data_IF_992509240287
#
_entry.id   IF_992509240287
#
_cell.length_a   1.000
_cell.length_b   1.000
_cell.length_c   1.000
_cell.angle_alpha   90.00
_cell.angle_beta   90.00
_cell.angle_gamma   90.00
#
_symmetry.space_group_name_H-M   'P 1'
#
loop_
_entity.id
_entity.type
_entity.pdbx_description
1 polymer ?
#
# COMPACT_ATOMS: atom_id res chain seq x y z
N UNK A 1 -0.61 -13.52 3.98
CA UNK A 1 1.08 -12.89 4.22
C UNK A 1 1.59 -13.08 5.34
N UNK A 2 3.07 -13.22 5.05
CA UNK A 2 3.91 -13.44 6.12
C UNK A 2 5.08 -12.60 6.17
N UNK A 3 5.67 -11.64 7.25
CA UNK A 3 6.63 -11.07 6.92
C UNK A 3 8.11 -11.84 6.62
N UNK A 4 8.85 -11.47 5.80
CA UNK A 4 10.48 -12.27 5.95
C UNK A 4 11.07 -11.88 6.60
N UNK A 5 10.95 -10.75 7.47
CA UNK A 5 11.99 -10.60 8.82
C UNK A 5 11.84 -11.21 10.04
N UNK A 6 10.38 -11.39 10.41
CA UNK A 6 9.56 -11.64 11.54
C UNK A 6 8.88 -12.88 11.98
N UNK A 7 8.90 -13.65 10.63
CA UNK A 7 7.80 -14.56 10.25
C UNK A 7 6.32 -14.53 10.74
N UNK A 8 5.97 -12.70 11.65
CA UNK A 8 4.29 -12.91 11.58
C UNK A 8 3.77 -13.31 10.77
N UNK A 9 2.22 -13.69 10.88
CA UNK A 9 1.36 -13.52 9.39
C UNK A 9 0.05 -12.37 9.58
N UNK A 10 -0.30 -12.23 8.81
CA UNK A 10 -1.33 -11.21 8.72
C UNK A 10 -2.94 -11.48 7.48
N UNK A 11 -4.03 -11.04 8.73
CA UNK A 11 -5.36 -11.51 7.83
C UNK A 11 -5.58 -10.63 6.80
N UNK A 12 -4.99 -9.05 6.90
CA UNK A 12 -5.26 -8.12 5.51
C UNK A 12 -3.97 -7.60 5.39
N UNK A 13 -3.53 -6.90 3.94
CA UNK A 13 -2.60 -6.43 3.27
C UNK A 13 -2.53 -4.83 4.29
N UNK A 14 -3.44 -4.23 4.02
CA UNK A 14 -3.14 -2.90 5.01
C UNK A 14 -2.52 -3.72 6.25
N UNK A 15 -2.86 -4.42 7.46
CA UNK A 15 -2.03 -4.98 8.68
C UNK A 15 -0.87 -5.28 8.05
N UNK A 16 -0.18 -5.68 7.23
CA UNK A 16 0.81 -6.16 7.00
C UNK A 16 1.72 -4.81 6.61
N UNK A 17 1.14 -4.04 5.59
CA UNK A 17 1.57 -2.66 5.55
C UNK A 17 1.91 -1.67 6.63
N UNK A 18 0.93 -1.42 7.51
CA UNK A 18 0.96 -0.68 9.00
C UNK A 18 2.63 -1.71 9.25
N UNK A 19 2.49 -2.65 9.69
CA UNK A 19 4.14 -3.60 10.06
C UNK A 19 4.78 -3.22 10.07
N UNK A 20 5.59 -3.19 8.47
CA UNK A 20 6.42 -2.70 7.68
C UNK A 20 6.59 -1.20 8.11
N UNK A 21 6.04 -0.66 7.50
CA UNK A 21 5.91 1.16 7.81
C UNK A 21 5.80 1.69 8.71
N UNK A 22 6.50 0.72 10.20
CA UNK A 22 6.31 1.23 11.87
C UNK A 22 7.59 0.69 11.59
N UNK A 23 8.80 0.73 10.46
CA UNK A 23 9.65 0.38 10.64
C UNK A 23 10.35 -0.31 12.08
N UNK A 24 9.11 -0.58 12.70
CA UNK A 24 10.18 -1.74 14.28
C UNK A 24 9.78 -3.20 13.51
N UNK A 25 10.49 -3.92 12.65
CA UNK A 25 10.43 -4.91 12.13
C UNK A 25 11.85 -5.20 11.66
N UNK A 26 12.36 -6.75 12.17
CA UNK A 26 13.51 -7.07 11.64
C UNK A 26 13.94 -7.43 10.00
N UNK A 27 12.97 -7.52 9.41
CA UNK A 27 13.45 -6.94 7.73
C UNK A 27 13.82 -5.61 7.39
N UNK A 28 14.34 -5.10 8.22
CA UNK A 28 14.78 -3.39 7.75
C UNK A 28 13.76 -2.79 6.37
N UNK A 29 12.45 -3.43 5.88
CA UNK A 29 11.79 -2.70 5.45
C UNK A 29 11.01 -1.48 6.15
N UNK A 30 11.50 -0.15 5.55
CA UNK A 30 11.47 1.20 6.23
C UNK A 30 9.58 1.46 4.70
N UNK A 31 8.93 2.60 5.19
CA UNK A 31 8.24 2.87 4.33
C UNK A 31 8.56 3.72 3.48
N UNK A 32 9.69 4.16 3.14
CA UNK A 32 10.54 4.80 2.25
C UNK A 32 10.87 3.79 0.95
N UNK A 33 10.95 2.03 1.68
CA UNK A 33 11.10 1.20 0.48
C UNK A 33 9.45 0.58 0.23
N UNK A 34 8.02 0.78 0.50
CA UNK A 34 7.04 0.71 0.11
C UNK A 34 6.75 1.88 -0.57
N UNK A 35 7.08 3.49 -0.32
CA UNK A 35 6.73 4.24 -1.48
C UNK A 35 7.22 4.02 -2.76
N UNK A 36 8.60 3.75 -2.70
CA UNK A 36 9.51 3.25 -3.32
C UNK A 36 9.14 2.74 -4.70
N UNK A 37 8.49 1.08 -4.11
CA UNK A 37 7.92 0.20 -4.78
C UNK A 37 6.58 0.86 -5.61
N UNK A 38 5.82 1.59 -4.66
CA UNK A 38 4.31 1.85 -4.95
C UNK A 38 4.21 3.01 -6.28
N UNK A 39 5.27 3.74 -6.48
CA UNK A 39 5.83 4.75 -7.64
C UNK A 39 6.32 3.69 -8.48
N UNK A 40 7.08 2.97 -8.38
CA UNK A 40 7.83 1.89 -9.57
C UNK A 40 7.05 1.03 -10.24
N UNK A 41 5.77 0.57 -9.40
CA UNK A 41 4.85 0.32 -10.15
C UNK A 41 4.16 0.62 -11.29
N UNK A 42 4.31 0.51 -12.46
CA UNK A 42 3.31 0.59 -13.69
C UNK A 42 2.20 1.97 -13.95
N UNK A 43 1.43 1.38 -12.81
CA UNK A 43 -0.42 2.08 -12.61
C UNK A 43 0.39 3.05 -11.59
N UNK A 44 0.89 3.68 -10.79
CA UNK A 44 1.57 4.32 -9.70
C UNK A 44 0.78 5.70 -10.12
N UNK A 45 0.52 6.11 -11.21
CA UNK A 45 -0.11 7.77 -11.42
C UNK A 45 -1.82 7.71 -11.06
N UNK A 46 -2.51 5.96 -10.76
CA UNK A 46 -4.07 5.82 -10.32
C UNK A 46 -3.79 6.19 -8.84
N UNK A 47 -3.19 5.92 -8.24
CA UNK A 47 -3.19 6.18 -6.44
C UNK A 47 -2.27 7.19 -6.27
N UNK A 48 -0.91 8.03 -6.69
CA UNK A 48 0.01 8.63 -5.67
C UNK A 48 -0.41 9.99 -7.05
N UNK A 49 -0.11 10.52 -6.37
CA UNK A 49 -0.66 12.12 -6.28
C UNK A 49 1.09 13.26 -6.19
N UNK A 50 1.87 13.13 -6.74
CA UNK A 50 3.19 13.91 -6.36
C UNK A 50 3.04 15.21 -6.00
N UNK A 51 2.14 16.46 -6.49
CA UNK A 51 1.19 17.42 -5.89
C UNK A 51 1.21 17.75 -4.75
N UNK A 52 0.24 16.48 -4.05
CA UNK A 52 0.36 16.41 -2.38
C UNK A 52 1.27 16.17 -1.54
N UNK A 53 2.63 15.82 -1.96
CA UNK A 53 3.50 14.74 -1.21
C UNK A 53 4.10 16.19 -0.29
N UNK A 54 4.18 17.49 -0.98
CA UNK A 54 4.70 18.66 -0.19
C UNK A 54 3.69 18.85 0.68
N UNK A 55 2.45 18.11 1.07
CA UNK A 55 1.67 18.05 2.27
C UNK A 55 1.20 17.41 3.06
N UNK A 56 2.56 16.16 3.12
CA UNK A 56 2.55 14.67 3.48
C UNK A 56 1.09 14.12 3.18
N UNK A 57 0.98 14.05 1.91
CA UNK A 57 -0.26 13.10 1.40
C UNK A 57 0.14 12.66 -0.01
N UNK A 58 0.58 11.26 -0.04
CA UNK A 58 0.91 10.95 -1.58
C UNK A 58 0.10 9.85 -2.36
N UNK A 59 -0.72 9.46 -1.43
CA UNK A 59 -1.61 8.47 -1.98
C UNK A 59 -3.25 8.86 -2.11
N UNK A 60 -3.55 8.22 -2.71
CA UNK A 60 -5.37 9.01 -3.01
C UNK A 60 -5.80 7.37 -3.77
N UNK A 61 -6.90 7.73 -3.19
CA UNK A 61 -8.50 6.29 -3.72
C UNK A 61 -8.63 6.58 -5.53
N UNK A 62 -8.27 5.39 -6.12
CA UNK A 62 -8.77 6.43 -7.51
C UNK A 62 -10.57 6.31 -7.32
N UNK A 63 -10.93 6.39 -6.56
CA UNK A 63 -13.01 6.07 -6.97
C UNK A 63 -13.15 7.44 -6.43
N UNK A 64 -12.92 7.57 -4.57
CA UNK A 64 -13.53 8.75 -4.01
C UNK A 64 -12.52 10.01 -3.64
N UNK A 65 -11.23 9.89 -4.47
CA UNK A 65 -10.49 11.07 -4.22
C UNK A 65 -9.52 11.53 -3.10
N UNK A 66 -10.15 10.49 -2.21
CA UNK A 66 -9.62 10.50 -1.03
C UNK A 66 -8.27 10.42 -0.53
N UNK A 67 -7.59 11.75 -0.01
CA UNK A 67 -6.04 11.38 0.41
C UNK A 67 -5.50 10.45 1.36
N UNK A 68 -4.62 10.22 1.24
CA UNK A 68 -3.33 9.68 2.75
C UNK A 68 -2.29 9.31 2.35
N UNK A 69 -1.65 9.50 3.47
CA UNK A 69 -0.22 9.84 3.75
C UNK A 69 0.69 8.61 3.85
N UNK A 70 -0.18 7.50 3.69
CA UNK A 70 0.74 5.86 3.82
C UNK A 70 -0.61 5.47 2.59
N UNK A 71 0.44 4.25 2.68
CA UNK A 71 -0.14 3.03 1.35
C UNK A 71 -1.02 2.09 2.12
N UNK A 72 -0.69 1.64 3.50
CA UNK A 72 -1.39 0.78 4.35
C UNK A 72 -3.16 1.67 4.69
N UNK A 73 -3.26 2.71 4.88
CA UNK A 73 -4.37 3.67 5.34
C UNK A 73 -4.88 3.70 3.91
N UNK A 74 -4.64 3.48 2.49
CA UNK A 74 -5.50 3.03 1.40
C UNK A 74 -5.94 2.33 1.07
N UNK A 75 -5.03 1.18 1.62
CA UNK A 75 -5.51 -0.11 1.52
C UNK A 75 -6.74 -0.68 2.97
N UNK A 76 -6.48 -0.24 3.63
CA UNK A 76 -7.27 -0.23 4.93
C UNK A 76 -8.89 0.31 4.23
N UNK A 77 -8.74 1.45 3.74
CA UNK A 77 -9.43 2.39 3.40
C UNK A 77 -10.75 1.59 2.02
N UNK A 78 -9.76 1.04 1.17
CA UNK A 78 -10.31 -0.17 0.10
C UNK A 78 -10.76 -1.25 0.60
N UNK A 79 -10.49 -1.68 1.99
CA UNK A 79 -10.76 -3.19 2.27
C UNK A 79 -11.97 -2.75 2.84
N UNK A 80 -12.18 -1.69 4.02
CA UNK A 80 -13.28 -0.99 4.99
C UNK A 80 -14.55 -0.50 4.18
N UNK A 81 -14.54 -0.22 3.16
CA UNK A 81 -15.14 1.02 2.37
C UNK A 81 -15.96 0.12 1.14
N UNK A 82 -17.08 -0.67 0.97
CA UNK A 82 -17.56 -1.07 0.21
C UNK A 82 -17.67 -0.97 -1.43
N UNK A 83 -17.56 0.57 -1.59
CA UNK A 83 -17.79 1.11 -2.82
C UNK A 83 -16.15 1.59 -3.51
N UNK A 84 -15.20 1.46 -2.55
CA UNK A 84 -13.78 1.76 -2.97
C UNK A 84 -13.21 0.03 -2.72
N UNK A 85 -13.72 -0.85 -2.68
CA UNK A 85 -12.97 -2.18 -2.75
C UNK A 85 -13.12 -2.97 -3.59
N UNK A 86 -13.62 -2.44 -5.27
CA UNK A 86 -13.30 -2.98 -6.68
C UNK A 86 -11.98 -2.65 -6.71
N UNK A 87 -10.95 -2.07 -6.17
CA UNK A 87 -9.63 -1.63 -6.36
C UNK A 87 -8.67 -2.79 -6.08
N UNK A 88 -9.05 -2.93 -4.90
CA UNK A 88 -8.35 -4.49 -4.13
C UNK A 88 -8.69 -5.79 -5.02
N UNK A 89 -9.55 -6.16 -5.65
CA UNK A 89 -10.00 -7.19 -5.90
C UNK A 89 -9.54 -7.55 -7.45
N UNK A 90 -9.35 -8.55 -8.05
CA UNK A 90 -9.02 -9.31 -9.25
C UNK A 90 -8.40 -8.28 -10.30
N UNK A 91 -8.75 -7.61 -10.94
CA UNK A 91 -7.78 -6.41 -12.03
C UNK A 91 -8.03 -5.45 -11.56
N UNK A 92 -8.15 -4.67 -10.21
CA UNK A 92 -8.07 -3.64 -9.75
C UNK A 92 -6.67 -3.46 -9.53
N UNK A 93 -6.19 -1.62 -9.45
CA UNK A 93 -4.93 -1.19 -9.85
C UNK A 93 -4.16 -1.95 -8.59
N UNK A 94 -4.81 -1.50 -7.08
CA UNK A 94 -4.32 -1.74 -6.00
C UNK A 94 -4.28 -3.42 -5.64
N UNK A 95 -4.97 -4.67 -6.44
CA UNK A 95 -4.97 -6.11 -6.52
C UNK A 95 -3.44 -6.43 -6.74
N UNK A 96 -3.53 -5.52 -8.15
CA UNK A 96 -1.98 -5.78 -8.74
C UNK A 96 -0.49 -4.49 -8.06
N UNK A 97 -0.80 -4.25 -8.06
CA UNK A 97 0.41 -3.30 -6.72
C UNK A 97 0.28 -4.41 -5.52
N UNK A 98 -0.88 -4.80 -4.85
CA UNK A 98 -0.14 -5.58 -3.86
C UNK A 98 0.81 -7.34 -4.13
N UNK A 99 0.27 -7.70 -5.38
CA UNK A 99 1.03 -8.42 -6.22
C UNK A 99 2.03 -8.26 -6.93
N UNK A 100 2.61 -6.85 -7.18
CA UNK A 100 3.72 -6.61 -7.48
C UNK A 100 4.83 -6.26 -5.93
N UNK A 101 4.49 -5.23 -5.38
CA UNK A 101 4.92 -5.66 -3.55
C UNK A 101 5.61 -6.30 -3.23
N UNK A 102 4.05 -7.82 -3.05
CA UNK A 102 4.43 -9.12 -2.46
C UNK A 102 5.80 -9.89 -2.89
N UNK A 103 5.95 -9.72 -4.58
CA UNK A 103 7.15 -10.34 -5.54
C UNK A 103 8.20 -9.52 -5.29
N UNK A 104 8.45 -8.49 -4.51
CA UNK A 104 9.76 -7.48 -4.56
C UNK A 104 10.22 -7.62 -3.04
N UNK A 105 9.38 -7.94 -2.10
CA UNK A 105 9.59 -8.34 -0.69
C UNK A 105 10.22 -9.60 0.04
N UNK A 106 10.02 -10.48 -1.28
CA UNK A 106 10.49 -12.03 -0.91
C UNK A 106 12.34 -12.26 -1.31
#
# INVERSE_FOLDING_TARGET
MECCGCYKTFKSFSGFLIHLESGGCLSNITEYDIDDLAREFYQSRKYINDELEARGWLYTCPHCVTEFSKLSTLYQHAEDVPSCSYFTKDHGCLAKLERFISRNLE
#
